data_IF_397795590501
#
_entry.id   IF_397795590501
#
_cell.length_a   1.000
_cell.length_b   1.000
_cell.length_c   1.000
_cell.angle_alpha   90.00
_cell.angle_beta   90.00
_cell.angle_gamma   90.00
#
_symmetry.space_group_name_H-M   'P 1'
#
loop_
_entity.id
_entity.type
_entity.pdbx_description
1 polymer ?
#
# COMPACT_ATOMS: atom_id res chain seq x y z
N UNK A 1 -9.28 37.86 45.15
CA UNK A 1 -9.52 36.11 45.10
C UNK A 1 -10.19 35.96 43.49
N UNK A 2 -8.89 36.25 42.39
CA UNK A 2 -9.40 35.65 41.10
C UNK A 2 -7.96 34.99 40.75
N UNK A 3 -6.86 35.06 41.50
CA UNK A 3 -5.78 34.74 40.98
C UNK A 3 -5.15 33.23 40.92
N UNK A 4 -6.12 32.17 42.08
CA UNK A 4 -6.21 31.32 42.17
C UNK A 4 -6.03 29.80 41.19
N UNK A 5 -7.40 30.39 40.63
CA UNK A 5 -7.76 29.46 39.30
C UNK A 5 -6.98 29.47 38.00
N UNK A 6 -5.60 30.46 38.13
CA UNK A 6 -5.19 29.97 36.78
C UNK A 6 -4.35 29.47 36.81
N UNK A 7 -3.57 29.21 38.04
CA UNK A 7 -2.64 28.19 38.26
C UNK A 7 -2.76 27.10 38.22
N UNK A 8 -3.88 26.68 38.34
CA UNK A 8 -4.69 24.81 38.34
C UNK A 8 -4.79 23.86 36.99
N UNK A 9 -5.04 25.27 36.03
CA UNK A 9 -5.69 24.79 34.57
C UNK A 9 -4.29 24.66 33.78
N UNK A 10 -3.04 25.29 33.91
CA UNK A 10 -1.42 24.84 33.58
C UNK A 10 -1.01 23.65 33.87
N UNK A 11 -1.57 23.19 35.01
CA UNK A 11 -1.19 21.53 35.77
C UNK A 11 -1.60 20.22 34.48
N UNK A 12 -2.65 21.07 34.00
CA UNK A 12 -3.44 19.58 33.39
C UNK A 12 -3.38 19.60 31.90
N UNK A 13 -2.24 20.01 31.21
CA UNK A 13 -1.82 20.27 29.76
C UNK A 13 -1.13 18.40 29.57
N UNK A 14 -1.21 17.10 29.23
CA UNK A 14 -0.77 16.45 29.10
C UNK A 14 -0.01 16.41 27.83
N UNK A 15 0.46 17.37 27.33
CA UNK A 15 1.07 17.54 26.15
C UNK A 15 2.20 17.74 25.99
N UNK A 16 2.98 18.33 27.07
CA UNK A 16 4.11 18.26 27.41
C UNK A 16 4.70 17.86 27.96
N UNK A 17 5.69 16.83 27.09
CA UNK A 17 7.66 17.17 27.70
C UNK A 17 7.73 15.52 28.09
N UNK A 18 6.67 14.28 27.06
CA UNK A 18 7.50 12.89 27.57
C UNK A 18 7.53 12.14 26.18
N UNK A 19 7.03 12.46 25.56
CA UNK A 19 6.55 11.88 24.12
C UNK A 19 7.71 12.50 23.19
N UNK A 20 8.10 13.04 23.06
CA UNK A 20 9.62 13.94 21.48
C UNK A 20 10.85 12.89 22.27
N UNK A 21 11.37 13.45 23.36
CA UNK A 21 12.57 12.77 23.66
C UNK A 21 12.48 11.13 23.48
N UNK A 22 11.20 10.65 23.78
CA UNK A 22 11.23 8.97 23.47
C UNK A 22 11.29 8.63 21.79
N UNK A 23 10.76 9.77 20.95
CA UNK A 23 10.63 9.90 19.84
C UNK A 23 11.97 9.75 19.06
N UNK A 24 12.69 10.87 19.42
CA UNK A 24 14.40 11.00 19.19
C UNK A 24 14.81 10.30 19.42
N UNK A 25 14.80 9.51 20.50
CA UNK A 25 15.54 8.33 21.13
C UNK A 25 15.47 6.96 19.96
N UNK A 26 14.07 6.81 19.40
CA UNK A 26 13.65 5.48 18.57
C UNK A 26 14.53 6.47 17.53
N UNK A 27 14.16 7.28 16.67
CA UNK A 27 14.83 8.14 15.66
C UNK A 27 16.56 7.38 15.60
N UNK A 28 17.20 7.96 16.55
CA UNK A 28 18.50 7.95 17.00
C UNK A 28 18.90 6.44 16.81
N UNK A 29 17.95 5.49 17.47
CA UNK A 29 18.50 3.69 17.65
C UNK A 29 18.24 3.37 16.18
N UNK A 30 17.27 3.60 15.14
CA UNK A 30 17.05 3.38 13.84
C UNK A 30 18.27 3.81 12.99
N UNK A 31 18.56 5.08 13.17
CA UNK A 31 19.81 5.78 12.52
C UNK A 31 20.85 5.46 13.24
N UNK A 32 21.38 4.49 13.92
CA UNK A 32 22.34 3.98 14.60
C UNK A 32 22.39 2.44 14.00
N UNK A 33 21.25 1.52 14.14
CA UNK A 33 20.95 0.23 12.58
C UNK A 33 21.61 0.24 11.91
N UNK A 34 20.91 1.27 11.13
CA UNK A 34 21.31 1.50 9.95
C UNK A 34 22.46 1.27 9.13
N UNK A 35 23.37 2.58 10.07
CA UNK A 35 24.96 2.77 10.14
C UNK A 35 25.85 1.04 10.50
N UNK A 36 25.07 0.52 10.92
CA UNK A 36 25.71 -1.01 11.56
C UNK A 36 25.43 -1.94 10.22
N UNK A 37 24.09 -1.70 9.75
CA UNK A 37 24.43 -2.24 8.71
C UNK A 37 24.69 -1.97 6.83
N UNK A 38 25.10 -0.84 6.85
CA UNK A 38 26.26 0.11 6.13
C UNK A 38 27.92 -0.23 6.08
N UNK A 39 27.72 -0.66 7.27
CA UNK A 39 29.44 -1.62 7.01
C UNK A 39 29.88 -2.77 6.72
N UNK A 40 29.28 -3.64 6.44
CA UNK A 40 29.04 -4.60 5.85
C UNK A 40 29.58 -4.67 4.52
N UNK A 41 30.07 -3.88 3.73
CA UNK A 41 30.64 -3.94 2.32
C UNK A 41 32.03 -5.04 2.22
N UNK A 42 31.03 -5.92 1.58
CA UNK A 42 31.89 -7.07 0.85
C UNK A 42 32.01 -7.09 -0.23
N UNK A 43 33.35 -6.30 -0.52
CA UNK A 43 34.12 -6.21 -1.78
C UNK A 43 34.01 -7.47 -2.89
N UNK A 44 33.36 -7.78 -3.79
CA UNK A 44 33.97 -8.73 -5.12
C UNK A 44 34.13 -8.44 -5.99
N UNK A 45 35.47 -8.43 -6.30
CA UNK A 45 36.22 -8.09 -7.32
C UNK A 45 35.34 -8.61 -8.76
N UNK A 46 35.16 -7.33 -9.70
CA UNK A 46 34.40 -7.74 -10.58
C UNK A 46 35.87 -8.53 -11.53
N UNK A 47 35.86 -9.46 -12.36
CA UNK A 47 36.79 -9.81 -13.09
C UNK A 47 36.76 -9.38 -14.83
N UNK A 48 37.41 -9.01 -14.84
CA UNK A 48 37.67 -8.30 -16.52
C UNK A 48 38.11 -9.26 -17.34
N UNK A 49 37.50 -10.32 -18.19
CA UNK A 49 38.17 -11.21 -19.04
C UNK A 49 37.39 -10.92 -20.26
N UNK A 50 37.86 -9.89 -21.41
CA UNK A 50 37.88 -10.51 -22.73
C UNK A 50 37.99 -11.30 -23.60
N UNK A 51 37.17 -11.15 -24.96
CA UNK A 51 37.41 -11.78 -26.18
C UNK A 51 37.23 -13.26 -26.69
N UNK A 52 36.20 -13.50 -27.22
CA UNK A 52 35.61 -13.81 -28.82
C UNK A 52 35.18 -15.60 -28.85
N UNK A 53 34.70 -16.02 -29.36
CA UNK A 53 33.53 -15.65 -30.21
C UNK A 53 32.39 -16.43 -30.68
N UNK A 54 31.11 -16.05 -31.04
CA UNK A 54 30.01 -16.93 -31.93
C UNK A 54 29.48 -18.22 -31.51
N UNK A 55 28.71 -18.38 -30.69
CA UNK A 55 27.33 -19.36 -30.88
C UNK A 55 25.99 -18.58 -30.77
N UNK A 56 24.93 -18.95 -31.59
CA UNK A 56 23.40 -18.20 -31.28
C UNK A 56 23.08 -19.84 -30.65
N UNK A 57 22.29 -19.11 -29.67
CA UNK A 57 21.14 -19.97 -29.10
C UNK A 57 20.44 -18.95 -28.11
N UNK A 58 18.87 -18.78 -28.19
CA UNK A 58 18.41 -17.78 -27.50
C UNK A 58 17.75 -17.99 -26.29
N UNK A 59 17.99 -17.91 -25.14
CA UNK A 59 17.04 -18.03 -24.26
C UNK A 59 17.48 -17.01 -22.89
N UNK A 60 17.38 -15.51 -22.80
CA UNK A 60 17.38 -14.60 -21.83
C UNK A 60 16.51 -14.44 -20.98
N UNK A 61 16.87 -15.25 -20.22
CA UNK A 61 15.98 -15.12 -18.80
C UNK A 61 16.56 -14.41 -18.37
N UNK A 62 15.87 -12.50 -18.46
CA UNK A 62 15.98 -11.60 -17.59
C UNK A 62 15.65 -12.32 -15.95
N UNK A 63 16.48 -11.90 -15.33
CA UNK A 63 16.19 -12.09 -13.70
C UNK A 63 16.38 -10.73 -13.52
N UNK A 64 15.26 -9.99 -13.71
CA UNK A 64 15.46 -8.81 -13.19
C UNK A 64 15.93 -8.93 -11.46
N UNK A 65 16.51 -9.02 -10.51
CA UNK A 65 16.04 -8.62 -9.29
C UNK A 65 16.20 -7.50 -8.83
N UNK A 66 15.10 -7.06 -8.93
CA UNK A 66 14.36 -6.05 -8.39
C UNK A 66 15.33 -5.24 -7.34
N UNK A 67 15.99 -4.23 -7.47
CA UNK A 67 16.25 -3.86 -5.93
C UNK A 67 15.24 -3.02 -5.65
N UNK A 68 14.85 -3.65 -4.74
CA UNK A 68 13.39 -2.74 -4.32
C UNK A 68 13.55 -1.21 -3.36
N UNK A 69 13.46 -0.40 -4.12
CA UNK A 69 13.12 0.84 -3.13
C UNK A 69 12.65 1.21 -2.45
N UNK A 70 13.01 1.01 -0.74
CA UNK A 70 12.79 1.31 0.18
C UNK A 70 11.15 0.92 0.54
N UNK A 71 10.78 -0.54 0.84
CA UNK A 71 9.64 -1.04 1.14
C UNK A 71 9.80 -0.50 2.68
N UNK A 72 9.15 0.24 3.44
CA UNK A 72 9.17 0.87 4.62
C UNK A 72 8.13 -0.24 5.30
N UNK A 73 8.53 -1.64 6.12
CA UNK A 73 7.40 -2.40 6.36
C UNK A 73 6.78 -1.61 7.39
N UNK A 74 5.70 -0.72 7.00
CA UNK A 74 4.70 -0.05 8.14
C UNK A 74 3.89 -1.52 7.97
N UNK A 75 3.16 -1.71 9.44
CA UNK A 75 2.50 -2.79 9.19
C UNK A 75 1.04 -1.69 9.09
N UNK A 76 0.05 -2.40 8.14
CA UNK A 76 -1.15 -2.43 7.27
C UNK A 76 -2.30 -3.06 8.40
N UNK A 77 -2.26 -2.03 8.56
CA UNK A 77 -4.03 -2.32 9.95
C UNK A 77 -4.69 -2.06 9.51
N UNK A 78 -5.86 -2.89 9.48
CA UNK A 78 -7.42 -2.54 8.94
C UNK A 78 -8.25 -2.48 10.61
N UNK A 79 -8.72 -1.60 10.57
CA UNK A 79 -10.12 -1.33 11.39
C UNK A 79 -11.30 -1.26 11.27
N UNK A 80 -12.17 -1.77 11.68
CA UNK A 80 -13.69 -1.63 11.94
C UNK A 80 -14.02 -0.96 12.92
N UNK A 81 -15.06 0.06 13.31
CA UNK A 81 -15.56 1.09 14.01
C UNK A 81 -14.53 0.98 15.21
N UNK A 82 -13.42 1.04 15.14
CA UNK A 82 -12.18 1.63 16.11
C UNK A 82 -11.48 0.20 16.41
N UNK A 83 -12.17 -1.01 16.04
CA UNK A 83 -11.21 -2.49 16.52
C UNK A 83 -10.67 -2.79 15.30
N UNK A 84 -9.39 -3.55 15.74
CA UNK A 84 -8.58 -3.55 15.18
C UNK A 84 -8.98 -5.30 14.56
N UNK A 85 -9.13 -5.51 12.91
CA UNK A 85 -9.82 -6.78 12.81
C UNK A 85 -8.81 -7.13 11.58
N UNK A 86 -8.81 -8.87 10.98
CA UNK A 86 -7.83 -9.31 10.85
C UNK A 86 -8.01 -9.75 9.22
N UNK A 87 -7.41 -8.87 8.37
CA UNK A 87 -8.33 -8.91 6.82
C UNK A 87 -8.39 -10.19 6.22
N UNK A 88 -9.37 -10.77 5.87
CA UNK A 88 -10.26 -11.49 4.74
C UNK A 88 -8.65 -12.54 3.45
N UNK A 89 -8.35 -11.04 2.86
CA UNK A 89 -7.70 -10.83 1.52
C UNK A 89 -6.31 -9.96 1.71
N UNK A 90 -5.39 -10.37 1.48
CA UNK A 90 -4.36 -9.21 1.26
C UNK A 90 -3.92 -9.07 -0.62
N UNK A 91 -4.15 -8.19 -1.14
CA UNK A 91 -3.82 -8.07 -2.47
C UNK A 91 -2.84 -7.06 -2.69
N UNK A 92 -2.03 -8.18 -3.28
CA UNK A 92 -0.53 -7.25 -4.05
C UNK A 92 -0.50 -6.37 -4.72
N UNK A 93 0.00 -5.16 -4.95
CA UNK A 93 -0.25 -4.00 -5.80
C UNK A 93 1.16 -3.90 -6.24
N UNK A 94 1.20 -4.31 -7.31
CA UNK A 94 2.98 -3.87 -8.06
C UNK A 94 2.97 -3.45 -9.36
N UNK A 95 3.33 -2.10 -9.62
CA UNK A 95 3.57 -1.41 -11.33
C UNK A 95 4.86 -0.47 -11.17
N UNK A 96 5.05 -0.57 -12.64
CA UNK A 96 6.25 0.73 -12.84
C UNK A 96 5.35 1.89 -13.13
N UNK A 97 6.17 3.08 -12.60
CA UNK A 97 5.43 4.13 -13.43
C UNK A 97 6.50 4.36 -14.69
N UNK A 98 5.69 5.87 -15.00
CA UNK A 98 5.87 6.04 -16.64
C UNK A 98 7.52 6.71 -16.32
N UNK A 99 7.89 7.26 -15.31
CA UNK A 99 9.31 7.61 -14.92
C UNK A 99 10.68 6.14 -14.63
N UNK A 100 9.70 4.82 -14.34
CA UNK A 100 10.61 3.67 -14.43
C UNK A 100 10.59 3.60 -13.15
N UNK A 101 9.81 3.85 -12.00
CA UNK A 101 9.97 3.64 -10.55
C UNK A 101 8.92 2.17 -10.53
N UNK A 102 9.27 1.20 -9.51
CA UNK A 102 8.59 0.11 -9.33
C UNK A 102 7.98 0.75 -7.72
N UNK A 103 6.63 0.52 -8.14
CA UNK A 103 6.15 0.44 -6.64
C UNK A 103 5.41 -0.96 -6.27
N UNK A 104 4.91 -0.98 -4.72
CA UNK A 104 4.84 -2.12 -4.38
C UNK A 104 4.02 -2.29 -3.10
N UNK A 105 2.52 -1.77 -2.96
CA UNK A 105 1.88 -1.61 -2.08
C UNK A 105 1.09 -2.50 -1.76
N UNK A 106 -0.21 -2.73 -1.00
CA UNK A 106 -1.03 -3.58 -0.75
C UNK A 106 -2.78 -3.19 -0.39
N UNK A 107 -3.35 -3.89 -0.70
CA UNK A 107 -4.69 -3.60 -0.62
C UNK A 107 -5.91 -4.68 0.12
N UNK A 108 -5.96 -4.15 1.57
CA UNK A 108 -6.56 -5.58 2.78
C UNK A 108 -7.77 -5.10 2.54
N UNK A 109 -8.48 -6.14 2.73
CA UNK A 109 -10.15 -6.59 2.73
C UNK A 109 -10.28 -7.51 3.61
N UNK A 110 -11.74 -6.44 4.42
CA UNK A 110 -12.38 -7.67 5.42
C UNK A 110 -14.25 -7.71 4.99
N UNK A 111 -14.52 -8.63 5.08
CA UNK A 111 -16.07 -9.35 4.26
C UNK A 111 -17.15 -9.19 5.64
N UNK A 112 -16.65 -8.85 7.02
CA UNK A 112 -17.13 -8.61 8.20
C UNK A 112 -17.04 -9.86 9.28
N UNK A 113 -17.61 -10.43 10.04
CA UNK A 113 -17.04 -11.29 10.71
C UNK A 113 -17.83 -12.98 9.93
N UNK A 114 -16.98 -13.75 10.04
CA UNK A 114 -17.20 -14.73 9.45
C UNK A 114 -18.70 -15.52 10.36
N UNK A 115 -19.31 -15.36 11.28
CA UNK A 115 -20.39 -15.88 11.44
C UNK A 115 -21.56 -15.24 10.93
N UNK A 116 -21.34 -13.98 10.27
CA UNK A 116 -21.96 -12.83 10.11
C UNK A 116 -22.62 -13.08 8.70
N UNK A 117 -21.25 -13.39 7.86
CA UNK A 117 -21.29 -13.53 6.37
C UNK A 117 -22.36 -14.37 5.62
N UNK A 118 -23.14 -14.00 5.03
CA UNK A 118 -23.68 -14.75 3.82
C UNK A 118 -23.51 -15.98 3.40
N UNK A 119 -24.01 -17.09 2.18
CA UNK A 119 -23.48 -17.11 1.31
C UNK A 119 -22.50 -16.91 0.34
N UNK A 120 -22.85 -15.34 -0.21
CA UNK A 120 -22.61 -14.56 -1.20
C UNK A 120 -20.68 -13.87 -1.11
N UNK A 121 -21.03 -13.75 0.58
CA UNK A 121 -19.99 -13.09 1.18
C UNK A 121 -18.77 -13.96 1.34
N UNK A 122 -18.94 -15.09 1.86
CA UNK A 122 -18.46 -16.40 2.09
C UNK A 122 -17.44 -16.64 0.80
N UNK A 123 -18.25 -16.92 -0.76
CA UNK A 123 -17.95 -17.17 -2.36
C UNK A 123 -17.01 -16.09 -2.13
N UNK A 124 -17.32 -14.89 -2.72
CA UNK A 124 -16.56 -13.73 -2.60
C UNK A 124 -14.96 -13.58 -1.95
N UNK A 125 -15.30 -13.42 -0.83
CA UNK A 125 -13.62 -14.04 -0.16
C UNK A 125 -13.41 -14.90 -0.84
N UNK A 126 -13.62 -16.01 -0.75
CA UNK A 126 -13.23 -17.06 -1.24
C UNK A 126 -12.18 -16.79 -2.51
N UNK A 127 -13.08 -16.66 -3.63
CA UNK A 127 -12.47 -15.98 -4.77
C UNK A 127 -11.27 -14.80 -4.55
N UNK A 128 -11.45 -13.87 -3.70
CA UNK A 128 -10.43 -12.96 -3.80
C UNK A 128 -9.53 -13.31 -3.73
N UNK A 129 -9.42 -14.55 -2.40
CA UNK A 129 -8.36 -14.76 -1.37
C UNK A 129 -7.40 -15.99 -2.30
N UNK A 130 -8.35 -16.12 -3.68
CA UNK A 130 -7.48 -17.41 -4.72
C UNK A 130 -7.35 -16.73 -5.69
N UNK A 131 -7.85 -15.78 -5.93
CA UNK A 131 -7.71 -15.11 -7.50
C UNK A 131 -5.81 -14.38 -7.64
N UNK A 132 -5.70 -14.97 -8.71
CA UNK A 132 -4.40 -14.52 -9.19
C UNK A 132 -4.65 -13.03 -9.42
N UNK A 133 -3.76 -12.27 -8.14
CA UNK A 133 -3.75 -10.58 -8.73
C UNK A 133 -2.69 -10.19 -9.57
N UNK A 134 -1.73 -11.13 -10.11
CA UNK A 134 -0.64 -10.60 -10.79
C UNK A 134 -1.02 -9.61 -12.04
N UNK A 135 -0.24 -8.71 -12.22
CA UNK A 135 0.02 -7.36 -12.90
C UNK A 135 -2.07 -6.48 -13.14
N UNK A 136 -2.77 -7.04 -11.54
CA UNK A 136 -3.65 -6.14 -11.59
C UNK A 136 -3.09 -4.66 -11.16
N UNK A 137 -2.26 -4.17 -10.61
CA UNK A 137 -1.03 -2.78 -9.95
C UNK A 137 -0.93 -2.06 -11.00
N UNK A 138 -0.77 -2.75 -11.61
CA UNK A 138 -0.21 -2.24 -13.37
C UNK A 138 -1.41 -1.65 -14.54
N UNK A 139 -2.76 -2.06 -14.40
CA UNK A 139 -3.75 -2.16 -14.81
C UNK A 139 -4.62 -0.67 -13.83
N UNK A 140 -4.31 -0.72 -12.63
CA UNK A 140 -5.06 0.39 -11.97
C UNK A 140 -4.12 1.57 -12.05
N UNK A 141 -2.84 1.76 -12.32
CA UNK A 141 -2.20 2.98 -12.19
C UNK A 141 -2.11 3.54 -14.01
N UNK A 142 -2.18 2.58 -14.66
CA UNK A 142 -2.83 2.71 -16.15
C UNK A 142 -4.40 3.63 -16.45
N UNK A 143 -4.98 2.90 -15.76
CA UNK A 143 -6.52 3.72 -15.64
C UNK A 143 -6.50 4.72 -14.83
N UNK A 144 -5.67 5.14 -13.42
CA UNK A 144 -5.89 6.44 -12.88
C UNK A 144 -4.83 7.37 -13.51
N UNK A 145 -4.31 6.95 -14.40
CA UNK A 145 -3.46 7.80 -15.53
C UNK A 145 -4.60 8.57 -16.64
N UNK A 146 -4.97 7.36 -17.42
CA UNK A 146 -6.35 7.58 -18.54
C UNK A 146 -7.59 8.04 -17.41
N UNK A 147 -8.10 8.29 -16.55
CA UNK A 147 -9.30 8.58 -16.16
C UNK A 147 -8.51 9.50 -14.32
N UNK A 148 -7.67 10.25 -14.53
CA UNK A 148 -7.63 11.23 -13.88
C UNK A 148 -8.49 12.01 -12.76
N UNK A 149 -8.44 12.09 -11.29
CA UNK A 149 -9.43 12.71 -10.75
C UNK A 149 -8.44 14.56 -11.00
N UNK A 150 -9.32 15.50 -11.16
CA UNK A 150 -8.24 16.72 -11.79
C UNK A 150 -8.81 17.32 -10.97
N UNK A 151 -7.68 18.35 -10.05
CA UNK A 151 -8.73 19.39 -9.37
C UNK A 151 -9.29 20.35 -9.91
N UNK A 152 -9.29 21.04 -10.77
CA UNK A 152 -9.88 21.76 -11.56
C UNK A 152 -11.09 21.56 -11.81
N UNK A 153 -11.13 20.24 -12.33
CA UNK A 153 -12.23 19.78 -12.65
C UNK A 153 -13.33 19.27 -11.87
N UNK A 154 -12.43 18.36 -10.92
CA UNK A 154 -13.67 18.06 -9.96
C UNK A 154 -14.07 18.49 -8.44
N UNK A 155 -13.17 20.15 -8.16
CA UNK A 155 -13.58 21.02 -7.27
C UNK A 155 -12.78 20.69 -5.87
N UNK A 156 -11.11 20.40 -6.08
CA UNK A 156 -10.63 20.93 -4.57
C UNK A 156 -9.19 21.01 -4.99
N UNK A 157 -8.49 21.16 -3.65
CA UNK A 157 -7.43 21.80 -3.73
C UNK A 157 -6.29 20.37 -4.08
N UNK A 158 -5.04 20.69 -4.78
CA UNK A 158 -4.34 19.61 -4.85
C UNK A 158 -3.42 18.68 -4.03
N UNK A 159 -3.35 18.39 -2.87
CA UNK A 159 -2.55 16.98 -2.22
C UNK A 159 -4.30 16.03 -2.25
N UNK A 160 -3.49 14.75 -2.71
CA UNK A 160 -4.51 13.87 -2.88
C UNK A 160 -5.40 13.17 -3.87
N UNK A 161 -5.09 14.26 -5.13
CA UNK A 161 -5.85 13.78 -6.59
C UNK A 161 -5.20 12.33 -6.83
N UNK A 162 -4.41 12.20 -6.92
CA UNK A 162 -3.01 11.09 -7.60
C UNK A 162 -3.79 9.78 -6.45
N UNK A 163 -3.55 9.95 -5.14
CA UNK A 163 -4.18 8.78 -4.55
C UNK A 163 -5.77 8.37 -4.72
N UNK A 164 -6.26 9.63 -4.46
CA UNK A 164 -7.37 9.21 -5.01
C UNK A 164 -8.06 8.79 -6.47
N UNK A 165 -7.04 8.81 -7.71
CA UNK A 165 -7.67 8.72 -8.52
C UNK A 165 -7.27 7.06 -9.02
N UNK A 166 -5.66 6.82 -8.27
CA UNK A 166 -5.43 5.51 -7.96
C UNK A 166 -6.48 4.69 -7.20
N UNK A 167 -6.94 4.97 -6.07
CA UNK A 167 -8.08 4.92 -5.27
C UNK A 167 -9.20 3.87 -6.00
N UNK A 168 -9.61 4.96 -6.72
CA UNK A 168 -10.82 5.03 -7.63
C UNK A 168 -10.68 4.02 -8.61
N UNK A 169 -9.36 3.64 -9.41
CA UNK A 169 -9.16 2.73 -10.33
C UNK A 169 -9.08 1.71 -9.94
N UNK A 170 -8.62 1.71 -8.45
CA UNK A 170 -8.53 0.04 -7.91
C UNK A 170 -9.55 -0.42 -7.52
N UNK A 171 -10.85 0.59 -6.67
CA UNK A 171 -12.12 0.04 -6.60
C UNK A 171 -12.47 -0.83 -7.80
N UNK A 172 -12.50 0.50 -8.84
CA UNK A 172 -13.11 -0.61 -10.14
C UNK A 172 -12.61 -1.29 -10.39
N UNK A 173 -11.00 -1.76 -10.79
CA UNK A 173 -10.79 -2.71 -11.37
C UNK A 173 -11.01 -4.11 -10.71
N UNK A 174 -10.46 -4.05 -9.42
CA UNK A 174 -11.13 -4.69 -8.04
C UNK A 174 -12.21 -5.51 -8.55
N UNK A 175 -13.32 -5.00 -8.18
CA UNK A 175 -14.36 -5.27 -8.26
C UNK A 175 -14.94 -5.84 -9.99
N UNK A 176 -14.47 -5.15 -10.96
CA UNK A 176 -14.84 -5.91 -12.21
C UNK A 176 -13.92 -7.67 -12.16
N UNK A 177 -13.12 -7.73 -11.14
CA UNK A 177 -12.56 -9.39 -11.41
C UNK A 177 -13.96 -9.97 -10.59
N UNK A 178 -13.98 -9.69 -9.85
CA UNK A 178 -15.28 -10.75 -8.77
C UNK A 178 -16.45 -10.80 -10.49
N UNK A 179 -16.27 -12.02 -10.37
CA UNK A 179 -17.68 -12.64 -11.35
C UNK A 179 -19.08 -12.35 -11.08
N UNK A 180 -19.51 -12.24 -12.37
CA UNK A 180 -21.15 -11.58 -11.71
C UNK A 180 -21.66 -12.72 -11.11
N UNK A 181 -21.44 -14.07 -11.52
CA UNK A 181 -22.58 -15.17 -10.99
C UNK A 181 -22.00 -15.38 -9.93
N UNK A 182 -20.79 -14.93 -8.60
CA UNK A 182 -20.58 -14.61 -7.04
C UNK A 182 -21.52 -13.67 -6.62
N UNK A 183 -22.26 -12.64 -7.31
CA UNK A 183 -22.64 -11.84 -6.82
C UNK A 183 -24.11 -12.24 -6.29
N UNK A 184 -24.82 -11.77 -5.22
CA UNK A 184 -25.96 -12.32 -5.00
C UNK A 184 -26.87 -11.67 -6.06
N UNK A 185 -28.10 -12.36 -5.81
CA UNK A 185 -29.22 -12.58 -6.63
C UNK A 185 -30.30 -11.02 -6.17
N UNK A 186 -30.14 -10.06 -7.05
CA UNK A 186 -30.49 -8.65 -6.25
C UNK A 186 -29.46 -7.50 -6.01
N UNK A 187 -28.14 -7.72 -5.83
CA UNK A 187 -26.92 -6.64 -5.46
C UNK A 187 -26.73 -6.27 -7.04
N UNK A 188 -27.97 -5.01 -7.29
CA UNK A 188 -27.02 -4.31 -8.18
C UNK A 188 -26.29 -3.29 -7.67
N UNK A 189 -25.52 -3.24 -6.69
CA UNK A 189 -24.54 -2.18 -6.06
C UNK A 189 -23.74 -2.88 -4.81
N UNK A 190 -22.64 -3.10 -5.95
CA UNK A 190 -21.52 -2.97 -4.69
C UNK A 190 -21.09 -4.33 -4.00
N UNK A 191 -20.01 -4.73 -3.38
CA UNK A 191 -20.19 -5.43 -2.63
C UNK A 191 -19.35 -5.02 -1.37
N UNK A 192 -20.19 -5.02 0.24
CA UNK A 192 -19.68 -4.26 0.82
C UNK A 192 -18.58 -4.56 1.94
N UNK A 193 -17.46 -4.61 1.89
CA UNK A 193 -16.12 -4.86 2.62
C UNK A 193 -15.49 -3.59 2.99
N UNK A 194 -15.14 -3.57 3.83
CA UNK A 194 -13.86 -2.77 4.71
C UNK A 194 -12.68 -3.08 4.10
N UNK A 195 -12.08 -2.01 3.64
CA UNK A 195 -10.33 -2.15 3.12
C UNK A 195 -9.80 -0.67 3.81
N UNK A 196 -8.42 -1.24 3.32
CA UNK A 196 -7.22 -0.58 4.23
C UNK A 196 -6.14 -0.66 3.03
N UNK A 197 -5.18 0.34 2.41
CA UNK A 197 -4.49 0.67 1.79
C UNK A 197 -2.78 1.17 2.38
N UNK A 198 -2.02 0.58 2.39
CA UNK A 198 -0.81 1.36 2.29
C UNK A 198 -0.08 2.05 0.87
N UNK A 199 -1.27 1.67 -0.31
CA UNK A 199 -0.75 2.30 -1.74
C UNK A 199 -0.72 4.03 -1.38
N UNK A 200 -0.03 4.95 -1.48
CA UNK A 200 0.17 6.40 -1.79
C UNK A 200 -0.65 6.85 -2.73
N UNK A 201 -0.45 5.70 -3.96
CA UNK A 201 -0.77 6.19 -5.19
C UNK A 201 0.53 7.49 -6.07
N UNK A 202 1.20 7.14 -6.51
CA UNK A 202 2.48 7.67 -6.79
C UNK A 202 1.98 7.35 -8.34
N UNK A 203 1.83 8.26 -8.88
CA UNK A 203 1.14 8.35 -10.12
C UNK A 203 2.43 8.70 -11.41
N UNK A 204 3.00 9.79 -11.01
CA UNK A 204 4.15 10.56 -11.61
C UNK A 204 5.66 10.97 -11.41
N UNK A 205 6.49 10.03 -10.11
CA UNK A 205 6.93 10.87 -9.25
C UNK A 205 8.50 10.41 -9.99
#
# INVERSE_FOLDING_TARGET
MKERDMSDLESANPVAADGDDKLHELVGQMARAARLQAGEERSVEAATWWKRPRALLPISVVSIVALTGGAILIPLTLSVSGVQVEPDVEIPIVYTTDTGVDVSCREQIFFGEPSERDEADVRIAEFMRTHDWTGIGQRIYEDALATPIIPERDGGTEPGFDQASFSAAASRLIEAEIPASLRGAGEEEGTVYSSATDCTGELHR
#
